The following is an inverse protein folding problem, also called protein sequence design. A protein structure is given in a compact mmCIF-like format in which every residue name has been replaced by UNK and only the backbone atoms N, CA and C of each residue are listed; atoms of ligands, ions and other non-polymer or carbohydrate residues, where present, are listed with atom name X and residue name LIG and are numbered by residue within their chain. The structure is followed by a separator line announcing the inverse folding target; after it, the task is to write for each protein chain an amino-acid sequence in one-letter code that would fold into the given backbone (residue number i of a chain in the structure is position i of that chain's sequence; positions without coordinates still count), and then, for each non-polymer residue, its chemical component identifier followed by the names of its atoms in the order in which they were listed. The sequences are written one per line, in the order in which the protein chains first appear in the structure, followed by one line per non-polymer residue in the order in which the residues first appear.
data_IF_685833458050
#
_entry.id   IF_685833458050
#
_cell.length_a   1.000
_cell.length_b   1.000
_cell.length_c   1.000
_cell.angle_alpha   90.00
_cell.angle_beta   90.00
_cell.angle_gamma   90.00
#
_symmetry.space_group_name_H-M   'P 1'
#
loop_
_entity.id
_entity.type
_entity.pdbx_description
1 polymer ?
#
# COMPACT_ATOMS: atom_id res chain seq x y z
N UNK A 1 31.48 3.56 -36.14
CA UNK A 1 30.21 3.71 -34.71
C UNK A 1 30.00 3.02 -33.20
N UNK A 2 29.53 3.75 -32.09
CA UNK A 2 30.02 3.21 -31.01
C UNK A 2 29.10 3.77 -30.06
N UNK A 3 28.76 3.23 -28.78
CA UNK A 3 28.13 3.93 -27.95
C UNK A 3 28.35 3.44 -26.51
N UNK A 4 28.60 4.86 -25.32
CA UNK A 4 29.33 4.79 -24.42
C UNK A 4 28.65 5.04 -23.41
N UNK A 5 28.56 5.00 -22.28
CA UNK A 5 28.84 6.13 -20.83
C UNK A 5 29.74 7.22 -20.92
N UNK A 6 29.83 8.28 -21.29
CA UNK A 6 31.03 9.10 -20.89
C UNK A 6 31.31 9.78 -20.13
N UNK A 7 30.08 10.15 -18.99
CA UNK A 7 30.43 10.86 -18.08
C UNK A 7 28.89 10.68 -17.35
N UNK A 8 28.45 11.65 -16.24
CA UNK A 8 27.53 11.31 -15.31
C UNK A 8 28.38 10.94 -13.88
N UNK A 9 27.67 11.55 -12.75
CA UNK A 9 28.02 10.72 -11.27
C UNK A 9 28.23 9.20 -11.43
N UNK A 10 26.74 8.96 -11.67
CA UNK A 10 26.49 7.38 -12.04
C UNK A 10 26.99 6.56 -12.87
N UNK A 11 28.05 7.05 -14.09
CA UNK A 11 28.32 6.67 -15.44
C UNK A 11 28.46 5.11 -15.00
N UNK A 12 29.61 5.19 -14.07
CA UNK A 12 30.19 3.31 -13.59
C UNK A 12 28.93 2.00 -13.42
N UNK A 13 27.59 2.83 -12.87
CA UNK A 13 26.48 1.94 -12.47
C UNK A 13 25.79 1.32 -13.69
N UNK A 14 25.95 2.26 -14.74
CA UNK A 14 25.46 1.61 -16.04
C UNK A 14 26.60 0.84 -17.33
N UNK A 15 25.49 0.49 -17.95
CA UNK A 15 26.57 -0.41 -19.17
C UNK A 15 25.47 -0.40 -20.12
N UNK A 16 25.80 -0.40 -21.78
CA UNK A 16 25.05 -0.22 -23.05
C UNK A 16 25.68 -1.79 -23.19
N UNK A 17 24.27 -2.29 -23.92
CA UNK A 17 24.45 -3.58 -24.65
C UNK A 17 24.69 -3.78 -26.37
N UNK A 18 25.29 -4.64 -26.21
CA UNK A 18 25.71 -5.12 -27.92
C UNK A 18 24.15 -4.15 -28.56
N UNK A 19 22.66 -4.61 -27.98
CA UNK A 19 21.99 -4.15 -28.87
C UNK A 19 21.45 -2.92 -28.50
N UNK A 20 21.96 -2.42 -27.82
CA UNK A 20 21.91 -0.70 -27.36
C UNK A 20 20.64 -0.04 -26.44
N UNK A 21 20.47 -1.05 -25.41
CA UNK A 21 19.90 -0.82 -24.47
C UNK A 21 20.91 -0.61 -23.25
N UNK A 22 20.49 0.34 -22.35
CA UNK A 22 21.15 1.05 -21.23
C UNK A 22 20.30 0.19 -20.22
N UNK A 23 21.14 -0.49 -19.28
CA UNK A 23 20.98 -1.52 -18.30
C UNK A 23 22.02 -1.29 -16.99
N UNK A 24 21.28 -1.17 -15.72
CA UNK A 24 22.49 -0.96 -14.76
C UNK A 24 23.00 -2.14 -14.28
N UNK A 25 23.68 -2.23 -13.65
CA UNK A 25 24.97 -3.30 -13.07
C UNK A 25 26.33 -2.58 -12.26
N UNK A 26 25.72 -3.27 -10.54
CA UNK A 26 24.52 -3.94 -10.27
C UNK A 26 23.14 -3.02 -10.39
N UNK A 27 22.09 -4.18 -10.27
CA UNK A 27 20.63 -3.59 -10.38
C UNK A 27 20.58 -2.33 -8.74
N UNK A 28 20.04 -1.53 -8.98
CA UNK A 28 19.54 -0.33 -8.07
C UNK A 28 18.69 -0.77 -6.80
N UNK A 29 19.00 -0.79 -5.87
CA UNK A 29 18.06 -0.48 -4.22
C UNK A 29 17.27 0.81 -4.09
N UNK A 30 15.92 0.71 -4.08
CA UNK A 30 15.25 2.13 -3.64
C UNK A 30 15.38 2.58 -2.00
N UNK A 31 15.65 1.35 -1.44
CA UNK A 31 16.36 1.50 -0.23
C UNK A 31 17.53 1.18 0.63
N UNK A 32 18.96 0.86 -0.16
CA UNK A 32 19.62 1.21 -0.27
C UNK A 32 20.45 2.16 -1.23
N UNK A 33 19.56 3.80 -1.78
CA UNK A 33 20.43 4.19 -2.83
C UNK A 33 21.93 3.92 -2.66
N UNK A 34 22.45 3.38 -4.04
CA UNK A 34 24.14 3.58 -4.49
C UNK A 34 24.44 4.64 -5.38
N UNK A 35 23.48 5.60 -5.86
CA UNK A 35 23.97 6.73 -6.59
C UNK A 35 24.83 7.39 -5.62
N UNK A 36 25.39 8.97 -6.26
CA UNK A 36 26.89 9.59 -6.13
C UNK A 36 25.99 9.99 -5.05
N UNK A 37 24.72 10.94 -4.88
CA UNK A 37 24.45 11.83 -3.61
C UNK A 37 23.24 10.79 -2.89
N UNK A 38 22.82 10.02 -2.77
CA UNK A 38 22.03 9.36 -2.35
C UNK A 38 20.30 9.39 -2.27
N UNK A 39 20.03 9.95 -3.65
CA UNK A 39 18.52 11.00 -3.73
C UNK A 39 17.67 9.87 -4.52
N UNK A 40 18.30 8.85 -4.95
CA UNK A 40 17.43 7.68 -6.13
C UNK A 40 17.31 8.45 -7.53
N UNK A 41 18.18 9.19 -7.86
CA UNK A 41 18.53 10.01 -9.18
C UNK A 41 19.64 9.86 -9.91
N UNK A 42 19.83 8.70 -10.48
CA UNK A 42 20.99 8.53 -11.33
C UNK A 42 21.24 8.87 -12.53
N UNK A 43 22.52 10.19 -12.54
CA UNK A 43 22.46 11.08 -13.67
C UNK A 43 23.86 9.93 -14.49
N UNK A 44 23.35 10.00 -16.09
CA UNK A 44 24.31 9.11 -16.75
C UNK A 44 24.27 9.90 -18.13
N UNK A 45 25.56 10.33 -18.70
CA UNK A 45 26.16 11.07 -20.01
C UNK A 45 25.89 9.57 -20.64
N UNK A 46 25.26 9.49 -21.94
CA UNK A 46 25.70 8.64 -22.88
C UNK A 46 26.32 9.42 -24.17
N UNK A 47 27.33 9.16 -24.60
CA UNK A 47 28.10 9.55 -26.24
C UNK A 47 27.95 8.60 -27.18
N UNK A 48 27.32 8.60 -27.89
CA UNK A 48 27.14 7.78 -29.77
C UNK A 48 27.80 8.64 -30.31
N UNK A 49 28.29 8.23 -31.33
CA UNK A 49 29.56 8.05 -32.42
C UNK A 49 28.68 7.46 -33.73
N UNK A 50 29.21 8.20 -34.72
CA UNK A 50 28.82 7.47 -35.77
C UNK A 50 30.21 7.45 -36.46
N UNK A 51 31.28 7.31 -35.66
CA UNK A 51 33.36 7.54 -36.43
C UNK A 51 33.80 8.48 -36.70
N UNK A 52 32.73 10.01 -36.57
CA UNK A 52 33.61 10.82 -37.17
C UNK A 52 33.12 12.04 -36.42
N UNK A 53 32.10 11.86 -36.07
CA UNK A 53 31.06 13.02 -34.77
C UNK A 53 30.70 11.91 -33.53
N UNK A 54 30.68 13.20 -32.46
CA UNK A 54 30.30 12.57 -31.23
C UNK A 54 28.85 13.59 -30.53
N UNK A 55 27.78 12.79 -29.92
CA UNK A 55 27.15 13.38 -29.41
C UNK A 55 26.65 12.78 -28.09
N UNK A 56 27.08 13.95 -26.98
CA UNK A 56 26.76 13.11 -25.83
C UNK A 56 25.61 13.99 -25.17
N UNK A 57 24.62 13.02 -24.44
CA UNK A 57 23.30 13.42 -23.90
C UNK A 57 23.28 12.89 -22.44
N UNK A 58 23.23 14.06 -21.56
CA UNK A 58 22.95 13.97 -20.02
C UNK A 58 21.78 13.21 -19.84
N UNK A 59 21.12 11.60 -19.04
CA UNK A 59 19.80 11.77 -19.35
C UNK A 59 20.15 11.04 -17.22
N UNK A 60 18.92 11.57 -16.61
CA UNK A 60 18.77 11.30 -15.24
C UNK A 60 17.60 10.19 -15.19
N UNK A 61 17.47 8.84 -14.47
CA UNK A 61 16.74 8.10 -13.96
C UNK A 61 16.29 8.46 -12.83
N UNK A 62 15.38 8.29 -12.30
CA UNK A 62 14.71 8.21 -11.05
C UNK A 62 14.40 6.86 -10.89
N UNK A 63 14.82 6.26 -9.79
CA UNK A 63 14.57 5.08 -9.25
C UNK A 63 13.59 5.14 -8.41
N UNK A 64 12.16 4.56 -8.53
CA UNK A 64 10.85 4.83 -7.55
C UNK A 64 10.59 3.00 -6.79
N UNK A 65 9.95 3.30 -5.96
CA UNK A 65 9.71 2.16 -4.89
C UNK A 65 8.60 1.50 -5.58
N UNK A 66 9.42 -0.22 -5.53
CA UNK A 66 7.78 -0.89 -6.38
C UNK A 66 7.56 -1.63 -4.91
N UNK A 67 6.42 -1.32 -4.60
CA UNK A 67 5.44 -1.92 -3.42
C UNK A 67 5.88 -3.00 -3.27
N UNK A 68 7.12 -4.13 -2.39
CA UNK A 68 7.55 -5.16 -2.13
C UNK A 68 6.23 -5.69 -1.03
N UNK A 69 5.40 -5.68 -1.15
CA UNK A 69 4.43 -5.79 0.52
C UNK A 69 3.91 -7.06 -0.15
N UNK A 70 3.99 -8.21 1.01
CA UNK A 70 2.98 -8.95 1.02
C UNK A 70 1.73 -8.75 1.56
N UNK A 71 0.83 -8.49 0.49
CA UNK A 71 -0.36 -8.38 0.45
C UNK A 71 -1.45 -9.81 0.55
N UNK A 72 -1.47 -10.22 2.04
CA UNK A 72 -2.21 -11.27 2.75
C UNK A 72 -4.03 -11.05 1.93
N UNK A 73 -4.34 -11.18 1.28
CA UNK A 73 -5.93 -11.13 1.09
C UNK A 73 -6.22 -12.28 1.75
N UNK A 74 -7.03 -11.88 2.71
CA UNK A 74 -8.08 -13.18 3.86
C UNK A 74 -9.07 -12.75 2.42
N UNK A 75 -9.73 -14.11 2.03
CA UNK A 75 -10.86 -14.41 1.18
C UNK A 75 -12.17 -14.31 1.80
N UNK A 76 -12.19 -12.85 0.81
CA UNK A 76 -14.17 -12.60 1.18
C UNK A 76 -14.71 -13.28 2.29
N UNK A 77 -14.43 -14.93 2.25
CA UNK A 77 -15.61 -15.54 3.15
C UNK A 77 -14.67 -15.68 4.03
N UNK A 78 -13.47 -16.05 4.39
CA UNK A 78 -12.75 -16.21 5.64
C UNK A 78 -13.28 -14.49 6.65
N UNK A 79 -12.77 -13.46 5.51
CA UNK A 79 -13.57 -12.05 6.80
C UNK A 79 -14.87 -12.03 6.68
N UNK A 80 -15.63 -12.52 6.10
CA UNK A 80 -17.47 -12.93 7.07
C UNK A 80 -17.77 -13.53 7.68
N UNK A 81 -17.06 -14.76 7.40
CA UNK A 81 -17.00 -15.68 8.80
C UNK A 81 -16.61 -15.67 10.19
N UNK A 82 -15.40 -14.67 9.98
CA UNK A 82 -14.84 -14.15 11.38
C UNK A 82 -15.40 -12.96 11.82
N UNK A 83 -16.07 -11.82 10.76
CA UNK A 83 -17.16 -11.00 11.39
C UNK A 83 -18.73 -11.75 11.77
N UNK A 84 -19.04 -12.95 11.05
CA UNK A 84 -20.36 -13.36 11.38
C UNK A 84 -20.31 -13.89 12.97
N UNK A 85 -18.48 -14.58 13.33
CA UNK A 85 -18.49 -15.39 14.45
C UNK A 85 -17.99 -14.44 15.27
N UNK A 86 -17.76 -12.98 15.22
CA UNK A 86 -17.90 -12.16 16.51
C UNK A 86 -18.82 -11.37 16.77
N UNK A 87 -20.09 -11.15 15.98
CA UNK A 87 -21.33 -10.89 15.58
C UNK A 87 -21.97 -11.36 16.61
N UNK A 88 -22.23 -12.89 16.36
CA UNK A 88 -22.53 -14.39 17.11
C UNK A 88 -21.65 -14.33 18.34
N UNK A 89 -21.03 -14.49 18.29
CA UNK A 89 -20.44 -14.20 19.93
C UNK A 89 -21.22 -13.46 21.04
N UNK A 90 -21.76 -11.57 20.24
CA UNK A 90 -21.86 -11.25 21.47
C UNK A 90 -23.41 -11.15 21.62
N UNK A 91 -24.19 -12.30 20.46
CA UNK A 91 -25.39 -12.37 20.56
C UNK A 91 -25.70 -13.85 21.20
N UNK A 92 -24.62 -14.99 20.56
CA UNK A 92 -24.86 -16.14 21.51
C UNK A 92 -25.11 -16.45 22.92
N UNK A 93 -24.41 -15.52 23.49
CA UNK A 93 -24.41 -15.44 25.10
C UNK A 93 -25.63 -14.77 25.41
N UNK A 94 -27.26 -14.85 24.45
CA UNK A 94 -28.04 -13.97 24.66
C UNK A 94 -28.63 -12.96 24.65
N UNK A 95 -27.13 -11.88 24.09
CA UNK A 95 -27.24 -10.48 24.13
C UNK A 95 -26.47 -10.02 25.73
N UNK A 96 -26.59 -10.81 25.94
CA UNK A 96 -25.92 -10.69 27.90
C UNK A 96 -24.71 -9.54 27.88
N UNK A 97 -23.69 -10.11 27.06
CA UNK A 97 -22.16 -8.94 27.29
C UNK A 97 -23.28 -7.37 26.70
N UNK A 98 -23.32 -7.63 25.61
CA UNK A 98 -24.42 -6.27 25.10
C UNK A 98 -25.34 -5.50 25.64
N UNK A 99 -25.90 -6.29 26.09
CA UNK A 99 -27.26 -5.40 27.65
C UNK A 99 -26.69 -5.26 28.88
N UNK A 100 -25.64 -6.00 29.62
CA UNK A 100 -24.55 -5.81 30.45
C UNK A 100 -23.89 -4.53 30.40
N UNK A 101 -23.18 -4.49 29.18
CA UNK A 101 -22.29 -2.95 28.67
C UNK A 101 -23.15 -2.02 28.39
N UNK A 102 -24.44 -2.08 27.46
CA UNK A 102 -25.70 -1.00 28.03
C UNK A 102 -25.85 -0.79 29.06
N UNK A 103 -26.44 -1.84 30.01
CA UNK A 103 -27.16 -1.43 31.43
C UNK A 103 -26.12 -0.56 31.95
N UNK A 104 -24.73 -1.39 32.50
CA UNK A 104 -24.18 -0.40 33.07
C UNK A 104 -22.81 0.90 32.17
N UNK A 105 -23.77 1.23 31.27
CA UNK A 105 -22.66 2.57 30.74
C UNK A 105 -21.68 2.69 29.92
N UNK A 106 -21.46 0.83 29.82
CA UNK A 106 -20.35 0.94 29.07
C UNK A 106 -19.66 0.21 28.19
N UNK A 107 -20.90 0.48 27.09
CA UNK A 107 -21.17 0.13 25.68
C UNK A 107 -20.22 1.65 25.43
N UNK A 108 -18.94 1.28 25.08
CA UNK A 108 -17.87 2.38 24.60
C UNK A 108 -16.60 1.27 23.64
N UNK A 109 -15.99 2.60 23.41
CA UNK A 109 -14.52 1.79 22.59
C UNK A 109 -13.44 1.52 23.44
N UNK A 110 -14.05 1.17 25.20
CA UNK A 110 -12.81 1.12 25.91
C UNK A 110 -13.19 -0.41 26.79
N UNK A 111 -14.21 -0.63 26.88
CA UNK A 111 -14.56 -2.05 26.87
C UNK A 111 -15.51 -2.87 25.46
N UNK A 112 -15.59 -2.48 24.45
CA UNK A 112 -16.04 -3.10 23.16
C UNK A 112 -14.83 -2.97 22.39
N UNK A 113 -14.19 -4.01 22.24
CA UNK A 113 -12.72 -4.01 21.47
C UNK A 113 -12.77 -3.29 19.77
N UNK A 114 -12.57 -2.78 19.53
CA UNK A 114 -12.78 -1.80 17.96
C UNK A 114 -11.55 -1.46 17.22
N UNK A 115 -10.79 -2.50 17.30
CA UNK A 115 -9.23 -2.30 16.90
C UNK A 115 -9.27 -2.75 15.10
N UNK A 116 -10.59 -3.20 15.06
CA UNK A 116 -11.20 -3.01 13.22
C UNK A 116 -11.81 -1.97 13.21
N UNK A 117 -11.98 -0.89 13.56
CA UNK A 117 -12.65 0.19 13.26
C UNK A 117 -14.00 0.18 13.02
N UNK A 118 -14.69 -0.72 13.50
CA UNK A 118 -15.97 -1.06 13.53
C UNK A 118 -16.45 -0.08 14.74
N UNK A 119 -18.17 0.30 14.39
CA UNK A 119 -18.93 1.42 14.79
C UNK A 119 -19.81 0.48 15.95
N UNK A 120 -19.78 1.15 17.40
CA UNK A 120 -20.47 0.92 18.27
C UNK A 120 -21.90 0.83 17.79
N UNK A 121 -23.30 -0.43 17.88
CA UNK A 121 -24.51 -0.17 17.54
C UNK A 121 -24.92 0.70 18.88
N UNK A 122 -25.60 1.51 19.01
CA UNK A 122 -26.05 1.83 20.51
C UNK A 122 -27.50 1.29 20.94
N UNK A 123 -28.34 1.35 19.62
CA UNK A 123 -29.77 0.82 19.54
C UNK A 123 -29.70 0.36 17.80
N UNK A 124 -30.74 -0.30 18.23
CA UNK A 124 -31.02 -1.38 17.05
C UNK A 124 -31.92 -0.78 16.24
N UNK A 125 -31.97 -0.33 14.79
CA UNK A 125 -32.88 0.59 14.10
C UNK A 125 -34.12 0.16 14.54
N UNK A 126 -35.72 0.82 15.04
CA UNK A 126 -37.24 0.22 15.29
C UNK A 126 -37.44 -0.46 13.87
N UNK A 127 -38.11 -1.66 13.95
CA UNK A 127 -38.74 -2.14 12.42
C UNK A 127 -39.35 -1.12 11.85
N UNK A 128 -39.77 -0.60 10.34
CA UNK A 128 -40.50 0.26 9.94
C UNK A 128 -41.94 -0.11 10.42
N UNK A 129 -41.92 -1.31 10.50
CA UNK A 129 -43.45 -1.37 11.20
C UNK A 129 -44.37 -0.80 12.15
N UNK A 130 -43.27 -0.51 13.11
CA UNK A 130 -43.53 0.19 14.49
C UNK A 130 -43.86 1.75 14.05
N UNK A 131 -42.59 2.25 12.95
CA UNK A 131 -42.61 3.46 12.67
C UNK A 131 -44.03 4.21 12.02
N UNK A 132 -44.17 3.08 10.99
CA UNK A 132 -45.66 3.64 10.45
C UNK A 132 -47.09 3.21 11.11
N UNK A 133 -46.57 2.29 12.12
CA UNK A 133 -47.65 2.97 13.29
C UNK A 133 -47.97 3.76 13.80
N UNK A 134 -46.75 4.79 14.42
CA UNK A 134 -46.47 6.11 14.74
C UNK A 134 -47.13 6.92 14.12
N UNK A 135 -47.01 6.77 12.65
CA UNK A 135 -47.32 8.04 12.06
C UNK A 135 -48.94 7.91 11.77
N UNK A 136 -49.53 7.06 11.27
CA UNK A 136 -50.77 6.79 11.11
C UNK A 136 -52.35 7.13 12.48
N UNK A 137 -51.85 7.30 14.04
CA UNK A 137 -52.36 7.39 14.84
C UNK A 137 -51.65 8.70 15.11
#
# INVERSE_FOLDING_TARGET
MGRACSGGGDAARFAITAAGALTFSPAPDFDLPTDSDGNNIYAVQIRVSDGRNNVDQLVNITVNNSREGIAVKLDDEVLEEILFQRRYSLWAEAGHRWIDLRRTGKLDATHVDLRDGGTIIVEVERPTSETNWDANN
#
